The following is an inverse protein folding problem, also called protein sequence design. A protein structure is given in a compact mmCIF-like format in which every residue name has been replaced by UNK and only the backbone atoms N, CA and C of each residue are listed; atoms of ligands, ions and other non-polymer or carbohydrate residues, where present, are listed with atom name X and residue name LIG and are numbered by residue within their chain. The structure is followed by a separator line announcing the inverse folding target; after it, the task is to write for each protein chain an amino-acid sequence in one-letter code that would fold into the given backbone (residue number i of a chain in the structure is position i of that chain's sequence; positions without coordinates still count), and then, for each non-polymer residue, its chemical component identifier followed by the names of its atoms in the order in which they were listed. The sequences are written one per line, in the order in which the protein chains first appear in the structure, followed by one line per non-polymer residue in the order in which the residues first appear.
data_IF_100330419825
#
_entry.id   IF_100330419825
#
_cell.length_a   1.000
_cell.length_b   1.000
_cell.length_c   1.000
_cell.angle_alpha   90.00
_cell.angle_beta   90.00
_cell.angle_gamma   90.00
#
_symmetry.space_group_name_H-M   'P 1'
#
loop_
_entity.id
_entity.type
_entity.pdbx_description
1 polymer ?
#
# COMPACT_ATOMS: atom_id res chain seq x y z
N UNK A 1 17.86 -23.89 -16.85
CA UNK A 1 17.61 -22.82 -16.09
C UNK A 1 16.22 -22.91 -15.70
N UNK A 2 15.63 -22.15 -14.57
CA UNK A 2 14.52 -22.72 -14.33
C UNK A 2 13.59 -21.55 -13.28
N UNK A 3 12.83 -20.71 -14.15
CA UNK A 3 11.76 -19.66 -13.92
C UNK A 3 11.44 -19.80 -13.19
N UNK A 4 11.06 -20.74 -12.16
CA UNK A 4 10.79 -20.81 -10.92
C UNK A 4 11.38 -20.28 -9.12
N UNK A 5 12.30 -19.80 -9.62
CA UNK A 5 13.12 -19.30 -7.90
C UNK A 5 13.15 -18.20 -7.70
N UNK A 6 12.12 -16.76 -8.66
CA UNK A 6 12.06 -15.67 -8.52
C UNK A 6 10.93 -15.13 -7.93
N UNK A 7 9.67 -16.55 -7.84
CA UNK A 7 8.50 -16.25 -6.96
C UNK A 7 8.72 -16.25 -5.68
N UNK A 8 9.83 -17.05 -4.55
CA UNK A 8 9.65 -17.31 -3.43
C UNK A 8 10.68 -16.59 -2.52
N UNK A 9 10.76 -14.88 -2.88
CA UNK A 9 11.43 -14.21 -2.09
C UNK A 9 10.62 -13.24 -1.22
N UNK A 10 9.08 -13.63 -1.39
CA UNK A 10 8.15 -12.70 -1.04
C UNK A 10 7.04 -13.96 0.46
N UNK A 11 7.92 -14.80 0.65
CA UNK A 11 7.25 -15.76 1.85
C UNK A 11 7.99 -15.48 2.96
N UNK A 12 6.99 -15.00 4.34
CA UNK A 12 7.30 -14.60 5.52
C UNK A 12 7.92 -13.66 6.11
N UNK A 13 6.67 -12.76 6.45
CA UNK A 13 6.98 -11.92 7.60
C UNK A 13 5.87 -12.66 8.78
N UNK A 14 6.27 -13.35 9.45
CA UNK A 14 5.64 -13.94 10.61
C UNK A 14 4.63 -13.15 10.80
N UNK A 15 3.27 -13.51 11.18
CA UNK A 15 2.20 -13.29 12.63
C UNK A 15 2.74 -13.22 13.61
N UNK A 16 3.29 -11.64 14.25
CA UNK A 16 3.30 -11.50 15.76
C UNK A 16 2.11 -11.70 16.17
N UNK A 17 1.65 -12.39 16.85
CA UNK A 17 0.24 -12.74 17.71
C UNK A 17 0.71 -11.72 19.02
N UNK A 18 -0.04 -10.50 18.71
CA UNK A 18 -0.35 -9.80 20.08
C UNK A 18 -1.53 -10.30 20.84
N UNK A 19 -1.43 -11.02 21.33
CA UNK A 19 -2.25 -11.66 22.98
C UNK A 19 -2.11 -10.48 23.45
N UNK A 20 -2.61 -10.28 24.05
CA UNK A 20 -3.39 -8.92 25.46
C UNK A 20 -3.09 -7.15 25.35
N UNK A 21 -3.52 -6.43 24.61
CA UNK A 21 -4.38 -5.60 25.51
C UNK A 21 -5.51 -4.49 24.59
N UNK A 22 -6.71 -4.59 24.78
CA UNK A 22 -7.67 -3.82 24.14
C UNK A 22 -7.27 -2.83 24.74
N UNK A 23 -6.12 -1.74 24.45
CA UNK A 23 -5.48 -0.58 24.57
C UNK A 23 -5.80 0.17 23.33
N UNK A 24 -7.20 1.27 22.94
CA UNK A 24 -6.54 2.25 22.35
C UNK A 24 -4.97 2.86 22.45
N UNK A 25 -4.25 2.80 21.31
CA UNK A 25 -3.51 3.29 20.70
C UNK A 25 -3.87 4.22 20.24
N UNK A 26 -3.91 5.36 21.29
CA UNK A 26 -4.53 6.21 20.60
C UNK A 26 -4.11 7.33 19.52
N UNK A 27 -2.77 7.13 19.18
CA UNK A 27 -2.37 7.37 17.99
C UNK A 27 -0.88 7.27 17.53
N UNK A 28 -0.55 7.00 16.54
CA UNK A 28 0.78 6.02 16.36
C UNK A 28 1.58 7.09 15.13
N UNK A 29 2.43 8.08 15.52
CA UNK A 29 3.38 8.47 14.23
C UNK A 29 4.46 7.65 13.83
N UNK A 30 4.38 7.92 12.55
CA UNK A 30 5.62 6.95 11.77
C UNK A 30 5.91 7.81 10.28
N UNK A 31 6.89 7.37 9.88
CA UNK A 31 7.13 7.20 8.50
C UNK A 31 6.51 6.14 7.40
N UNK A 32 5.94 6.84 6.72
CA UNK A 32 5.00 6.07 5.97
C UNK A 32 6.57 5.36 4.76
N UNK A 33 6.35 4.17 4.40
CA UNK A 33 7.56 3.49 3.57
C UNK A 33 6.93 2.34 2.31
N UNK A 34 5.86 2.12 2.84
CA UNK A 34 5.01 1.65 1.44
C UNK A 34 3.67 1.74 1.09
N UNK A 35 2.87 1.84 -0.25
CA UNK A 35 1.67 1.97 -0.55
C UNK A 35 1.15 0.91 -1.79
N UNK A 36 0.20 0.23 -1.49
CA UNK A 36 -0.07 -1.22 -2.51
C UNK A 36 -1.29 -1.16 -2.92
N UNK A 37 -1.97 -0.74 -4.10
CA UNK A 37 -3.43 -1.17 -4.38
C UNK A 37 -3.17 -2.31 -5.21
N UNK A 38 -4.07 -3.15 -4.49
CA UNK A 38 -4.36 -4.81 -5.55
C UNK A 38 -5.98 -4.49 -5.70
N UNK A 39 -5.92 -5.48 -6.43
CA UNK A 39 -7.30 -6.02 -6.87
C UNK A 39 -7.45 -7.67 -7.07
N UNK A 40 -8.40 -7.99 -6.51
CA UNK A 40 -9.55 -9.18 -6.64
C UNK A 40 -9.61 -9.26 -8.53
N UNK A 41 -8.84 -10.49 -9.13
CA UNK A 41 -9.33 -11.02 -10.20
C UNK A 41 -9.63 -12.12 -10.18
N UNK A 42 -11.16 -12.96 -10.71
CA UNK A 42 -11.61 -13.64 -10.89
C UNK A 42 -11.12 -14.88 -11.71
N UNK A 43 -10.66 -16.11 -11.24
CA UNK A 43 -10.09 -17.01 -11.75
C UNK A 43 -11.03 -18.34 -11.94
N UNK A 44 -10.63 -19.58 -12.88
CA UNK A 44 -11.52 -20.76 -12.70
C UNK A 44 -11.20 -21.46 -11.31
N UNK A 45 -10.06 -20.45 -10.60
CA UNK A 45 -9.98 -21.46 -8.89
C UNK A 45 -10.15 -20.34 -8.16
N UNK A 46 -10.85 -19.81 -8.46
CA UNK A 46 -11.68 -18.59 -7.24
C UNK A 46 -10.92 -16.97 -7.52
N UNK A 47 -11.23 -16.40 -6.83
CA UNK A 47 -10.31 -14.93 -6.91
C UNK A 47 -8.97 -15.15 -6.04
N UNK A 48 -8.15 -14.42 -7.34
CA UNK A 48 -6.46 -14.03 -6.78
C UNK A 48 -6.41 -12.57 -6.65
N UNK A 49 -5.86 -12.16 -5.79
CA UNK A 49 -5.41 -11.04 -5.37
C UNK A 49 -4.23 -10.27 -6.12
N UNK A 50 -4.25 -9.20 -6.39
CA UNK A 50 -3.03 -8.84 -7.98
C UNK A 50 -3.08 -7.48 -7.50
N UNK A 51 -1.71 -7.09 -7.33
CA UNK A 51 -1.05 -5.73 -7.58
C UNK A 51 -0.94 -5.00 -8.49
N UNK A 52 -1.90 -3.46 -8.52
CA UNK A 52 -2.06 -3.28 -9.73
C UNK A 52 -0.83 -1.76 -9.66
N UNK A 53 -0.40 -1.01 -8.03
CA UNK A 53 0.52 -0.26 -7.95
C UNK A 53 1.08 -0.51 -6.78
N UNK A 54 2.32 -0.46 -6.51
CA UNK A 54 3.05 -0.33 -5.52
C UNK A 54 4.17 0.47 -5.40
N UNK A 55 4.50 1.63 -4.44
CA UNK A 55 5.20 2.58 -4.28
C UNK A 55 6.01 2.22 -2.85
N UNK A 56 7.54 1.71 -2.84
CA UNK A 56 8.02 1.60 -2.25
C UNK A 56 9.59 2.18 -1.69
N UNK A 57 9.63 3.00 -0.51
CA UNK A 57 10.55 4.32 -0.24
C UNK A 57 11.88 3.28 0.96
N UNK A 58 12.54 3.51 0.45
CA UNK A 58 13.15 2.98 1.82
C UNK A 58 13.30 4.17 3.05
N UNK A 59 12.53 2.96 4.37
CA UNK A 59 12.73 4.49 5.89
C UNK A 59 13.69 5.39 5.47
N UNK A 60 15.19 4.83 5.10
CA UNK A 60 16.62 5.28 5.71
C UNK A 60 17.19 6.05 4.92
N UNK A 61 16.62 4.77 3.16
CA UNK A 61 17.37 5.32 2.13
C UNK A 61 16.47 6.43 1.47
N UNK A 62 17.10 7.53 1.18
CA UNK A 62 16.22 8.49 -0.26
C UNK A 62 15.24 7.70 -1.49
N UNK A 63 15.76 6.55 -1.49
CA UNK A 63 15.24 6.00 -3.15
C UNK A 63 14.00 5.38 -3.00
N UNK A 64 13.25 5.41 -4.49
CA UNK A 64 11.86 4.91 -4.17
C UNK A 64 11.56 4.14 -5.45
N UNK A 65 11.11 3.10 -5.34
CA UNK A 65 10.39 2.12 -6.09
C UNK A 65 9.07 2.21 -6.39
N UNK A 66 8.66 2.44 -7.86
CA UNK A 66 7.48 2.14 -8.27
C UNK A 66 7.12 1.94 -9.56
N UNK A 67 6.42 1.00 -8.81
CA UNK A 67 5.56 0.28 -10.02
C UNK A 67 3.54 -0.01 -10.36
N UNK A 68 3.19 0.68 -11.40
CA UNK A 68 1.87 0.75 -11.31
C UNK A 68 1.07 0.78 -12.72
N UNK A 69 -0.23 0.42 -12.30
CA UNK A 69 -1.28 0.33 -13.79
C UNK A 69 -1.30 1.72 -14.49
N UNK A 70 -1.32 2.20 -14.94
CA UNK A 70 -1.60 4.10 -15.38
C UNK A 70 -3.18 4.05 -15.59
N UNK A 71 -3.86 2.92 -15.99
CA UNK A 71 -5.50 2.77 -16.53
C UNK A 71 -6.12 3.16 -14.99
N UNK A 72 -5.50 2.50 -13.79
CA UNK A 72 -6.47 2.09 -12.67
C UNK A 72 -5.83 3.38 -11.40
N UNK A 73 -4.50 3.53 -11.56
CA UNK A 73 -3.81 4.05 -10.89
C UNK A 73 -2.98 5.66 -11.12
N UNK A 74 -3.05 6.49 -10.62
CA UNK A 74 -2.74 7.86 -10.91
C UNK A 74 -1.42 7.95 -9.95
N UNK A 75 -0.21 8.71 -10.87
CA UNK A 75 1.21 8.35 -9.97
C UNK A 75 2.00 10.00 -10.45
N UNK A 76 2.36 10.87 -9.10
CA UNK A 76 2.66 11.85 -9.52
C UNK A 76 4.22 11.50 -8.87
N UNK A 77 5.16 11.37 -9.78
CA UNK A 77 6.75 11.13 -10.02
C UNK A 77 7.47 11.83 -9.48
N UNK A 78 7.24 13.52 -9.49
CA UNK A 78 7.52 14.36 -8.94
C UNK A 78 7.14 14.50 -7.07
N UNK A 79 5.82 14.46 -6.82
CA UNK A 79 5.19 13.81 -5.89
C UNK A 79 5.60 13.11 -4.92
N UNK A 80 5.97 11.65 -5.59
CA UNK A 80 5.54 10.63 -5.13
C UNK A 80 4.43 9.77 -4.58
N UNK A 81 3.63 10.16 -5.28
CA UNK A 81 2.10 10.35 -4.56
C UNK A 81 1.52 9.49 -5.21
N UNK A 82 0.47 8.43 -5.35
CA UNK A 82 -0.20 7.72 -5.13
C UNK A 82 -1.82 7.83 -5.13
N UNK A 83 -2.24 7.96 -6.23
CA UNK A 83 -4.03 8.27 -5.88
C UNK A 83 -4.97 7.47 -7.06
N UNK A 84 -6.01 7.52 -6.65
CA UNK A 84 -7.22 6.86 -6.91
C UNK A 84 -8.12 8.00 -6.96
N UNK A 85 -8.69 8.51 -8.30
CA UNK A 85 -9.92 9.03 -8.93
C UNK A 85 -11.03 8.28 -8.65
N UNK A 86 -12.20 9.20 -8.71
CA UNK A 86 -13.50 8.39 -8.79
C UNK A 86 -13.77 7.72 -10.13
N UNK A 87 -13.29 8.39 -10.75
CA UNK A 87 -13.51 7.42 -12.18
C UNK A 87 -12.24 6.26 -12.71
N UNK A 88 -11.26 6.52 -11.65
CA UNK A 88 -10.61 5.06 -11.75
C UNK A 88 -11.30 4.28 -10.83
N UNK A 89 -11.89 4.61 -9.61
CA UNK A 89 -12.59 3.34 -8.50
C UNK A 89 -13.70 3.11 -9.67
N UNK A 90 -14.62 3.44 -10.22
CA UNK A 90 -15.89 2.99 -10.98
C UNK A 90 -15.21 2.28 -11.86
N UNK A 91 -14.18 2.52 -12.57
CA UNK A 91 -13.58 1.57 -13.31
C UNK A 91 -13.01 0.33 -12.49
N UNK A 92 -12.18 0.43 -11.28
CA UNK A 92 -11.79 -1.12 -10.69
C UNK A 92 -13.11 -1.76 -10.12
N UNK A 93 -14.59 -1.62 -9.48
CA UNK A 93 -15.32 -1.97 -9.68
C UNK A 93 -16.40 -2.75 -10.49
N UNK A 94 -16.12 -1.74 -11.68
CA UNK A 94 -16.48 -2.98 -13.01
C UNK A 94 -16.13 -3.65 -13.09
N UNK A 95 -14.63 -3.60 -13.34
CA UNK A 95 -13.43 -4.55 -14.06
C UNK A 95 -12.81 -5.59 -13.18
N UNK A 96 -13.20 -5.35 -11.96
CA UNK A 96 -12.84 -6.25 -10.77
C UNK A 96 -13.74 -6.76 -10.20
N UNK A 97 -13.91 -7.83 -8.99
CA UNK A 97 -14.70 -8.51 -7.81
C UNK A 97 -14.01 -7.85 -6.57
N UNK A 98 -13.25 -6.63 -6.16
CA UNK A 98 -12.56 -6.04 -5.37
C UNK A 98 -11.23 -5.23 -5.80
N UNK A 99 -11.39 -4.34 -4.66
CA UNK A 99 -10.23 -3.72 -4.50
C UNK A 99 -9.35 -3.44 -2.72
N UNK A 100 -8.45 -3.56 -2.70
CA UNK A 100 -7.67 -3.37 -1.44
C UNK A 100 -6.90 -2.32 -1.42
N UNK A 101 -6.61 -1.47 -0.53
CA UNK A 101 -5.38 -0.44 -0.36
C UNK A 101 -4.86 -0.58 1.17
N UNK A 102 -3.74 -0.94 0.73
CA UNK A 102 -2.86 -1.03 2.12
C UNK A 102 -1.35 0.05 2.18
N UNK A 103 -1.30 0.26 3.30
CA UNK A 103 -0.27 0.86 3.85
C UNK A 103 0.75 0.32 5.00
N UNK A 104 2.14 0.35 4.67
CA UNK A 104 3.05 0.02 5.69
C UNK A 104 3.64 1.77 6.47
N UNK A 105 3.67 1.55 7.51
CA UNK A 105 4.20 2.70 8.64
C UNK A 105 5.25 2.55 9.51
N UNK A 106 6.23 2.71 9.35
CA UNK A 106 7.29 2.27 10.48
C UNK A 106 7.18 3.63 11.56
N UNK A 107 6.79 3.14 12.83
CA UNK A 107 6.23 3.84 13.96
C UNK A 107 8.27 4.73 14.28
N UNK A 108 7.91 5.76 15.23
CA UNK A 108 9.27 6.48 15.10
C UNK A 108 9.99 5.95 16.42
N UNK A 109 11.22 6.10 16.32
CA UNK A 109 12.26 5.08 17.33
C UNK A 109 11.71 3.49 17.47
N UNK A 110 11.34 3.08 15.57
CA UNK A 110 10.79 1.54 15.22
C UNK A 110 12.28 1.79 14.61
N UNK A 111 12.71 0.16 13.54
CA UNK A 111 13.31 -0.10 12.38
C UNK A 111 12.02 -0.89 11.68
N UNK A 112 11.06 -1.37 11.82
CA UNK A 112 9.96 -1.75 11.67
C UNK A 112 8.37 -1.57 11.68
N UNK A 113 7.78 -1.75 10.97
CA UNK A 113 5.95 -1.41 11.47
C UNK A 113 4.83 -1.73 10.62
N UNK A 114 3.66 -1.86 10.92
CA UNK A 114 2.56 -2.44 10.77
C UNK A 114 1.98 -1.69 9.40
N UNK A 115 1.71 -2.82 8.36
CA UNK A 115 1.26 -2.97 7.09
C UNK A 115 -0.23 -3.23 7.61
N UNK A 116 -1.24 -2.54 6.85
CA UNK A 116 -2.12 -2.42 7.39
C UNK A 116 -3.50 -2.25 6.10
N UNK A 117 -4.39 -2.34 5.89
CA UNK A 117 -5.61 -1.61 4.90
C UNK A 117 -6.45 -0.57 5.89
N UNK A 118 -6.44 0.53 4.47
CA UNK A 118 -7.06 1.56 4.40
C UNK A 118 -8.30 1.36 3.59
N UNK A 119 -8.90 2.87 4.21
CA UNK A 119 -10.06 2.94 3.04
C UNK A 119 -8.95 4.08 2.11
N UNK A 120 -9.91 4.19 0.64
CA UNK A 120 -9.50 4.61 -0.36
C UNK A 120 -9.06 6.45 0.22
N UNK A 121 -9.54 7.22 0.64
CA UNK A 121 -9.60 8.75 0.91
C UNK A 121 -8.12 8.89 1.82
N UNK A 122 -7.71 7.75 2.76
CA UNK A 122 -6.53 7.58 3.87
C UNK A 122 -5.88 7.38 2.91
N UNK A 123 -6.02 6.15 2.24
CA UNK A 123 -5.04 6.17 0.97
C UNK A 123 -4.29 6.93 0.20
N UNK A 124 -4.97 8.03 -0.59
CA UNK A 124 -4.69 8.69 -1.28
C UNK A 124 -4.10 10.22 -0.43
N UNK A 125 -4.29 10.13 0.78
CA UNK A 125 -3.95 11.01 1.65
C UNK A 125 -2.71 10.58 2.27
N UNK A 126 -2.03 9.53 2.24
CA UNK A 126 -0.69 9.02 2.67
C UNK A 126 0.53 9.15 1.78
N UNK A 127 1.40 9.64 2.15
CA UNK A 127 2.38 9.88 1.20
C UNK A 127 3.90 9.38 1.11
N UNK A 128 4.18 8.35 0.63
CA UNK A 128 5.42 7.40 0.99
C UNK A 128 6.27 8.36 1.20
N UNK A 129 7.66 7.95 2.19
CA UNK A 129 8.40 9.23 2.75
C UNK A 129 8.05 10.57 3.75
N UNK A 130 6.77 10.61 3.45
CA UNK A 130 6.34 11.23 4.45
C UNK A 130 6.29 10.84 6.19
N UNK A 131 5.63 11.61 7.11
CA UNK A 131 4.84 11.19 8.23
C UNK A 131 3.56 11.19 8.00
N UNK A 132 3.05 9.81 8.85
CA UNK A 132 1.97 10.00 9.16
C UNK A 132 1.35 9.61 10.65
N UNK A 133 0.44 10.21 11.20
CA UNK A 133 -0.62 9.76 12.35
C UNK A 133 -1.58 8.90 11.61
N UNK A 134 -1.20 8.24 12.53
CA UNK A 134 -2.80 7.02 12.44
C UNK A 134 -3.16 6.22 13.38
N UNK A 135 -4.65 5.62 14.21
CA UNK A 135 -4.92 5.09 14.82
C UNK A 135 -5.51 3.44 14.38
N UNK A 136 -5.45 2.03 14.96
CA UNK A 136 -5.69 1.21 14.30
C UNK A 136 -7.79 1.13 15.16
N UNK A 137 -8.13 0.58 14.09
CA UNK A 137 -9.52 0.37 14.05
C UNK A 137 -10.27 -1.11 13.53
N UNK A 138 -10.78 -2.14 14.06
CA UNK A 138 -11.43 -3.32 13.74
C UNK A 138 -12.74 -2.90 13.67
N UNK A 139 -13.05 -3.22 12.69
CA UNK A 139 -14.76 -3.36 12.20
C UNK A 139 -15.34 -4.36 12.92
N UNK A 140 -17.05 -4.47 12.86
CA UNK A 140 -17.76 -5.04 13.60
C UNK A 140 -17.39 -6.98 12.42
N UNK A 141 -17.25 -6.78 12.27
CA UNK A 141 -16.37 -8.09 10.28
C UNK A 141 -15.06 -8.66 10.95
N UNK A 142 -14.37 -7.97 11.70
CA UNK A 142 -13.23 -8.57 12.29
C UNK A 142 -11.91 -7.72 11.30
N UNK A 143 -12.23 -7.21 10.45
CA UNK A 143 -11.07 -6.10 9.31
C UNK A 143 -10.67 -5.09 10.33
N UNK A 144 -9.13 -5.67 10.07
CA UNK A 144 -8.47 -4.04 10.87
C UNK A 144 -7.88 -2.92 10.14
N UNK A 145 -8.01 -2.13 9.63
CA UNK A 145 -7.46 -1.10 9.14
C UNK A 145 -6.94 0.00 10.24
N UNK A 146 -5.88 1.01 9.09
CA UNK A 146 -5.60 2.40 9.71
C UNK A 146 -6.73 2.99 9.44
N UNK A 147 -7.06 4.23 10.47
CA UNK A 147 -7.63 5.68 10.41
C UNK A 147 -6.66 6.80 10.73
N UNK A 148 -6.76 7.55 9.18
CA UNK A 148 -5.97 8.37 9.22
C UNK A 148 -5.99 10.10 10.38
N UNK A 149 -5.18 10.04 10.78
CA UNK A 149 -5.34 11.38 11.71
C UNK A 149 -4.64 13.03 11.39
N UNK A 150 -3.61 12.83 10.45
CA UNK A 150 -3.04 13.66 10.02
C UNK A 150 -1.86 12.76 9.43
N UNK A 151 -1.05 13.90 7.90
CA UNK A 151 0.11 13.80 7.31
C UNK A 151 0.87 14.93 7.28
N UNK A 152 2.16 14.63 7.25
CA UNK A 152 3.38 15.78 6.75
C UNK A 152 3.34 15.60 5.14
N UNK A 153 3.52 16.71 4.69
CA UNK A 153 4.43 16.99 3.53
C UNK A 153 5.60 15.70 3.05
N UNK A 154 6.19 15.57 1.85
CA UNK A 154 6.88 14.67 1.40
C UNK A 154 8.63 15.37 2.14
N UNK A 155 9.20 14.62 2.28
CA UNK A 155 10.69 15.02 2.41
C UNK A 155 11.36 15.78 0.81
N UNK A 156 11.68 16.94 0.59
CA UNK A 156 11.90 17.33 -1.07
C UNK A 156 13.05 16.10 -1.30
N UNK A 157 13.67 15.50 -0.76
CA UNK A 157 14.92 14.76 -1.21
C UNK A 157 14.41 13.30 -1.20
N UNK A 158 13.68 12.77 -1.52
CA UNK A 158 13.41 11.52 -2.35
C UNK A 158 13.46 11.29 -4.23
N UNK A 159 14.41 10.41 -4.43
CA UNK A 159 14.38 10.07 -5.39
C UNK A 159 13.93 8.89 -6.28
N UNK A 160 13.48 8.66 -7.07
CA UNK A 160 13.10 7.67 -7.60
C UNK A 160 13.98 6.91 -8.17
N UNK A 161 14.43 6.01 -7.98
CA UNK A 161 15.69 4.11 -8.09
C UNK A 161 14.75 3.60 -9.22
N UNK A 162 13.76 3.55 -8.73
CA UNK A 162 12.90 2.88 -10.04
C UNK A 162 11.85 3.00 -11.05
N UNK A 163 11.16 3.14 -11.68
CA UNK A 163 9.77 3.38 -12.51
C UNK A 163 9.86 2.40 -13.52
N UNK A 164 8.63 1.76 -13.14
CA UNK A 164 7.85 0.65 -13.97
C UNK A 164 6.20 0.96 -14.30
N UNK A 165 6.11 1.18 -15.32
CA UNK A 165 4.59 1.23 -15.97
C UNK A 165 4.50 -0.83 -16.16
N UNK A 166 3.11 -1.06 -15.31
CA UNK A 166 2.37 -2.30 -15.72
C UNK A 166 1.73 -2.05 -17.08
N UNK A 167 2.35 -2.69 -18.44
CA UNK A 167 2.13 -2.56 -19.71
C UNK A 167 0.27 -3.56 -19.54
N UNK A 168 -0.39 -2.85 -20.08
CA UNK A 168 -1.71 -3.00 -20.20
C UNK A 168 -1.61 -4.67 -21.35
N UNK A 169 -1.11 -5.63 -20.87
CA UNK A 169 -0.77 -6.78 -21.39
C UNK A 169 -2.04 -7.44 -21.40
N UNK A 170 -2.75 -7.32 -22.56
CA UNK A 170 -3.43 -8.67 -23.48
C UNK A 170 -4.72 -8.96 -22.31
N UNK A 171 -5.95 -8.26 -21.30
CA UNK A 171 -6.96 -8.84 -21.46
C UNK A 171 -7.69 -9.96 -22.18
N UNK A 172 -7.23 -10.95 -22.43
CA UNK A 172 -8.46 -12.08 -23.83
C UNK A 172 -8.97 -12.65 -22.44
#
# INVERSE_FOLDING_TARGET
MNRRALLSSLGVCAAASLAGCSGYFDRTTGTVFRKNASVAVQTQRGPVWTSLAVIVGGVDDRDVLIHYDPEYVSVDTDAVEMTITDEQRDRLDRDFIGSSYIAGLIPDGKEQGPIRELHRPEFNEMRVGGKATVSQYTTEEGSTYFRLHGTDPRPNELSISHLSRIPATNRS
#
